data_IF_339032247885
#
_entry.id   IF_339032247885
#
_cell.length_a   1.000
_cell.length_b   1.000
_cell.length_c   1.000
_cell.angle_alpha   90.00
_cell.angle_beta   90.00
_cell.angle_gamma   90.00
#
_symmetry.space_group_name_H-M   'P 1'
#
loop_
_entity.id
_entity.type
_entity.pdbx_description
1 polymer ?
#
# COMPACT_ATOMS: atom_id res chain seq x y z
N UNK A 1 0.76 9.84 -11.76
CA UNK A 1 0.29 10.58 -10.50
C UNK A 1 -1.07 10.19 -11.23
N UNK A 2 -2.18 10.20 -9.97
CA UNK A 2 -3.56 10.43 -10.34
C UNK A 2 -3.93 11.89 -10.82
N UNK A 3 -2.94 13.20 -10.11
CA UNK A 3 -3.51 14.55 -10.76
C UNK A 3 -3.13 14.71 -11.87
N UNK A 4 -2.36 13.61 -12.60
CA UNK A 4 -1.72 14.29 -13.89
C UNK A 4 -1.92 13.21 -15.10
N UNK A 5 -2.60 12.23 -14.61
CA UNK A 5 -3.40 11.05 -15.82
C UNK A 5 -4.71 10.65 -15.18
N UNK A 6 -5.39 10.74 -15.71
CA UNK A 6 -6.71 10.47 -15.70
C UNK A 6 -7.34 9.59 -15.90
N UNK A 7 -6.14 8.62 -16.27
CA UNK A 7 -6.15 6.78 -16.58
C UNK A 7 -5.94 6.26 -15.56
N UNK A 8 -5.44 6.80 -14.39
CA UNK A 8 -4.76 6.61 -13.38
C UNK A 8 -5.69 5.32 -12.76
N UNK A 9 -5.66 4.42 -12.15
CA UNK A 9 -6.55 3.44 -11.57
C UNK A 9 -6.06 3.32 -10.05
N UNK A 10 -6.63 2.68 -8.99
CA UNK A 10 -6.19 2.33 -8.09
C UNK A 10 -6.16 1.39 -8.30
N UNK A 11 -4.92 0.33 -7.79
CA UNK A 11 -4.51 -0.87 -7.74
C UNK A 11 -4.77 -1.41 -6.28
N UNK A 12 -6.42 -2.58 -7.12
CA UNK A 12 -6.68 -3.16 -5.92
C UNK A 12 -5.92 -4.06 -4.43
N UNK A 13 -4.58 -4.93 -5.20
CA UNK A 13 -3.66 -5.83 -4.69
C UNK A 13 -2.33 -5.35 -5.43
N UNK A 14 -1.10 -5.77 -4.75
CA UNK A 14 -0.13 -5.43 -4.48
C UNK A 14 0.68 -6.93 -4.19
N UNK A 15 1.45 -7.72 -4.98
CA UNK A 15 1.93 -8.71 -4.84
C UNK A 15 3.29 -8.68 -4.53
N UNK A 16 4.12 -7.23 -5.19
CA UNK A 16 5.50 -7.11 -5.70
C UNK A 16 5.72 -5.60 -5.38
N UNK A 17 6.24 -5.31 -4.34
CA UNK A 17 6.72 -3.90 -4.37
C UNK A 17 8.21 -3.24 -4.84
N UNK A 18 7.85 -2.63 -6.38
CA UNK A 18 9.11 -2.63 -6.87
C UNK A 18 9.89 -1.45 -6.89
N UNK A 19 11.09 -1.41 -7.54
CA UNK A 19 11.20 -0.01 -6.91
C UNK A 19 11.06 1.26 -7.87
N UNK A 20 10.63 1.15 -9.03
CA UNK A 20 9.91 1.98 -9.49
C UNK A 20 8.54 2.14 -9.03
N UNK A 21 8.06 2.05 -8.52
CA UNK A 21 7.09 2.42 -7.70
C UNK A 21 7.25 3.38 -6.36
N UNK A 22 8.73 2.94 -6.21
CA UNK A 22 8.87 3.50 -4.76
C UNK A 22 9.76 4.88 -5.45
N UNK A 23 10.29 5.29 -6.46
CA UNK A 23 10.75 5.94 -7.47
C UNK A 23 9.38 7.19 -7.62
N UNK A 24 8.59 6.69 -8.20
CA UNK A 24 7.10 7.16 -8.04
C UNK A 24 6.30 7.76 -7.22
N UNK A 25 6.65 7.83 -6.18
CA UNK A 25 6.13 8.13 -4.76
C UNK A 25 7.29 9.25 -4.26
N UNK A 26 7.72 9.49 -4.32
CA UNK A 26 8.50 10.84 -4.37
C UNK A 26 8.17 12.11 -4.28
N UNK A 27 6.56 12.12 -4.53
CA UNK A 27 5.52 13.17 -4.87
C UNK A 27 5.33 13.37 -3.07
N UNK A 28 6.32 15.04 -2.82
CA UNK A 28 5.65 15.18 -0.85
C UNK A 28 4.57 15.10 -1.08
N UNK A 29 3.97 14.25 0.01
CA UNK A 29 2.49 14.88 0.87
C UNK A 29 2.69 16.24 0.94
N UNK A 30 1.26 16.96 1.50
CA UNK A 30 1.26 18.17 1.93
C UNK A 30 2.21 18.33 3.26
N UNK A 31 2.22 20.13 3.46
CA UNK A 31 2.81 20.35 4.77
C UNK A 31 2.72 19.48 5.56
N UNK A 32 1.53 18.97 6.29
CA UNK A 32 1.57 18.09 6.97
C UNK A 32 1.21 16.70 7.21
N UNK A 33 1.91 15.94 5.55
CA UNK A 33 2.08 14.54 5.77
C UNK A 33 3.82 14.28 6.34
N UNK A 34 3.53 13.40 7.38
CA UNK A 34 4.50 13.13 8.22
C UNK A 34 5.21 12.00 7.52
N UNK A 35 5.04 11.26 6.34
CA UNK A 35 5.90 10.31 5.96
C UNK A 35 5.49 10.39 4.14
N UNK A 36 4.14 10.70 3.50
CA UNK A 36 4.30 10.74 2.35
C UNK A 36 4.01 9.56 1.59
N UNK A 37 3.81 9.16 0.35
CA UNK A 37 3.29 7.63 -0.18
C UNK A 37 4.41 6.77 -0.22
N UNK A 38 5.77 7.14 -0.14
CA UNK A 38 7.09 6.57 -0.14
C UNK A 38 7.26 5.95 1.25
N UNK A 39 7.07 6.31 2.14
CA UNK A 39 6.94 5.90 3.78
C UNK A 39 5.87 4.56 3.41
N UNK A 40 4.88 4.35 3.06
CA UNK A 40 3.79 3.57 3.25
C UNK A 40 4.02 2.26 2.39
N UNK A 41 5.05 2.86 1.48
CA UNK A 41 5.52 1.56 0.66
C UNK A 41 6.85 1.01 1.39
N UNK A 42 7.25 1.26 1.93
CA UNK A 42 7.98 1.26 2.28
C UNK A 42 8.13 0.23 4.13
N UNK A 43 6.66 0.81 4.92
CA UNK A 43 5.90 -0.11 5.78
C UNK A 43 5.16 -1.40 5.06
N UNK A 44 4.72 -0.88 4.06
CA UNK A 44 4.65 -2.32 2.57
C UNK A 44 5.24 -3.13 3.02
N UNK A 45 6.47 -3.18 2.84
CA UNK A 45 7.71 -3.80 2.22
C UNK A 45 8.20 -4.52 3.53
N UNK A 46 8.64 -3.96 4.61
CA UNK A 46 8.51 -4.55 6.20
C UNK A 46 7.26 -5.54 6.50
N UNK A 47 5.97 -5.39 6.10
CA UNK A 47 5.10 -6.07 6.86
C UNK A 47 4.77 -6.92 5.90
N UNK A 48 5.05 -7.29 4.23
CA UNK A 48 5.10 -8.17 3.38
C UNK A 48 6.13 -9.31 3.26
N UNK A 49 7.64 -8.60 3.86
CA UNK A 49 8.76 -9.65 4.44
C UNK A 49 8.34 -10.85 5.69
N UNK A 50 7.50 -10.11 6.37
CA UNK A 50 7.03 -10.29 7.91
C UNK A 50 6.21 -11.16 7.73
N UNK A 51 5.65 -11.57 6.33
CA UNK A 51 4.26 -12.40 6.77
C UNK A 51 3.05 -12.03 6.82
N UNK A 52 2.85 -10.39 6.88
CA UNK A 52 1.78 -9.50 7.54
C UNK A 52 1.01 -8.78 6.18
N UNK A 53 0.05 -9.11 5.95
CA UNK A 53 -1.11 -8.26 5.37
C UNK A 53 -1.02 -6.77 5.41
N UNK A 54 -1.01 -5.50 4.51
CA UNK A 54 -1.18 -4.30 4.84
C UNK A 54 -1.72 -4.11 3.81
N UNK A 55 -2.78 -2.62 4.47
CA UNK A 55 -3.98 -2.38 3.61
C UNK A 55 -3.91 -1.29 3.94
N UNK A 56 -3.80 -0.42 2.51
CA UNK A 56 -3.60 1.20 2.40
C UNK A 56 -4.62 1.61 1.69
N UNK A 57 -5.95 2.85 2.95
CA UNK A 57 -7.13 2.94 2.51
C UNK A 57 -7.10 4.50 2.97
N UNK A 58 -8.28 5.16 1.93
CA UNK A 58 -9.02 6.26 2.38
C UNK A 58 -9.56 6.65 3.99
N UNK A 59 -8.99 7.29 4.51
CA UNK A 59 -9.84 7.34 5.69
C UNK A 59 -11.07 7.74 5.53
N UNK A 60 -11.56 8.75 4.77
CA UNK A 60 -12.81 9.17 4.27
C UNK A 60 -13.97 8.33 3.90
N UNK A 61 -13.29 7.13 3.66
CA UNK A 61 -14.31 5.96 3.64
C UNK A 61 -15.28 5.64 4.84
N UNK A 62 -16.37 5.74 4.66
CA UNK A 62 -17.74 5.09 5.79
C UNK A 62 -16.98 4.12 6.31
N UNK A 63 -17.29 3.34 7.77
CA UNK A 63 -16.79 2.29 7.71
C UNK A 63 -15.48 1.30 7.21
N UNK A 64 -14.52 2.30 6.64
CA UNK A 64 -13.40 1.61 6.31
C UNK A 64 -12.45 0.43 6.99
N UNK A 65 -12.43 0.79 7.88
CA UNK A 65 -11.93 -0.74 8.61
C UNK A 65 -13.04 -2.04 8.53
N UNK A 66 -14.03 -1.58 9.30
CA UNK A 66 -14.95 -3.03 9.21
C UNK A 66 -14.98 -3.51 7.21
N UNK A 67 -14.81 -2.70 6.77
CA UNK A 67 -14.59 -3.04 4.90
C UNK A 67 -13.74 -4.30 4.71
N UNK A 68 -12.89 -3.19 5.39
CA UNK A 68 -11.12 -4.02 5.37
C UNK A 68 -11.29 -5.27 5.77
N UNK A 69 -11.84 -5.89 7.49
CA UNK A 69 -11.42 -6.54 8.02
C UNK A 69 -12.53 -7.57 6.94
N UNK A 70 -13.77 -7.34 6.42
CA UNK A 70 -14.58 -7.83 6.10
C UNK A 70 -13.97 -8.25 4.38
N UNK A 71 -13.17 -7.62 3.96
CA UNK A 71 -12.25 -8.26 2.57
C UNK A 71 -13.34 -7.53 1.21
N UNK A 72 -14.18 -6.44 2.15
CA UNK A 72 -15.04 -6.06 0.72
C UNK A 72 -14.36 -4.78 -0.15
N UNK A 73 -12.54 -5.06 0.08
CA UNK A 73 -11.89 -4.40 -1.05
C UNK A 73 -12.10 -2.72 -0.78
N UNK A 74 -10.94 -2.30 0.71
CA UNK A 74 -11.19 -0.96 0.26
C UNK A 74 -9.53 -0.65 0.32
N UNK A 75 -9.06 0.12 -0.73
CA UNK A 75 -7.62 0.50 -0.86
C UNK A 75 -6.84 -0.59 -1.87
N UNK A 76 -5.63 -0.46 -1.37
CA UNK A 76 -4.92 -1.50 -1.90
C UNK A 76 -4.13 -2.39 -0.67
N UNK A 77 -4.36 -3.81 -0.92
CA UNK A 77 -3.78 -4.88 -0.36
C UNK A 77 -2.50 -5.61 -0.69
N UNK A 78 -1.76 -5.20 0.29
CA UNK A 78 0.24 -5.71 0.00
C UNK A 78 -0.14 -7.17 0.55
N UNK A 79 0.51 -8.03 -0.37
CA UNK A 79 -0.21 -9.60 0.06
C UNK A 79 1.12 -9.81 0.76
N UNK A 80 1.94 -10.78 1.44
CA UNK A 80 2.99 -10.94 1.87
C UNK A 80 3.38 -12.00 0.88
N UNK A 81 4.94 -12.18 0.78
CA UNK A 81 5.32 -13.00 -0.28
C UNK A 81 5.04 -14.78 0.45
N UNK A 82 4.41 -15.98 -0.26
CA UNK A 82 4.57 -17.02 0.63
C UNK A 82 6.44 -17.68 0.02
N UNK A 83 7.57 -16.96 0.64
CA UNK A 83 8.34 -17.17 0.66
C UNK A 83 9.00 -17.69 2.35
N UNK A 84 8.22 -19.29 2.27
CA UNK A 84 8.96 -19.89 3.64
C UNK A 84 10.41 -19.48 3.38
N UNK A 85 10.50 -18.26 4.13
CA UNK A 85 12.21 -18.24 5.03
C UNK A 85 12.37 -19.60 5.75
N UNK A 86 13.58 -20.57 4.82
CA UNK A 86 13.53 -21.67 5.59
C UNK A 86 14.49 -20.97 7.36
N UNK A 87 14.12 -21.50 8.16
CA UNK A 87 15.25 -21.23 8.74
C UNK A 87 16.40 -21.96 9.27
N UNK A 88 17.43 -21.27 8.93
CA UNK A 88 18.46 -22.19 9.28
C UNK A 88 19.03 -21.96 10.44
#
# INVERSE_FOLDING_TARGET
>A
DPRLNQEARLLGQVEEITDQMEENSHSRGSRFSSGGMLTKLKAARICMAAGVPMVIANSEVEDVIRKIVRGEGAGTLFVPREEKMHAR
#
